data_IF_952829808977
#
_entry.id   IF_952829808977
#
_cell.length_a   1.000
_cell.length_b   1.000
_cell.length_c   1.000
_cell.angle_alpha   90.00
_cell.angle_beta   90.00
_cell.angle_gamma   90.00
#
_symmetry.space_group_name_H-M   'P 1'
#
loop_
_entity.id
_entity.type
_entity.pdbx_description
1 polymer ?
#
# COMPACT_ATOMS: atom_id res chain seq x y z
N UNK A 1 3.01 7.05 7.11
CA UNK A 1 2.52 8.36 7.25
C UNK A 1 2.06 8.97 5.90
N UNK A 2 1.22 9.39 6.39
CA UNK A 2 0.33 10.09 5.04
C UNK A 2 -0.08 11.50 5.98
N UNK A 3 -0.17 12.48 4.90
CA UNK A 3 -0.40 14.13 5.32
C UNK A 3 -1.53 14.70 4.48
N UNK A 4 -2.87 14.45 4.70
CA UNK A 4 -3.42 15.40 3.72
C UNK A 4 -4.12 17.12 4.63
N UNK A 5 -3.89 17.74 4.03
CA UNK A 5 -4.63 18.95 4.43
C UNK A 5 -6.00 19.35 4.12
N UNK A 6 -6.80 17.85 4.55
CA UNK A 6 -8.31 17.81 3.94
C UNK A 6 -9.41 17.41 5.39
N UNK A 7 -10.49 17.97 5.46
CA UNK A 7 -11.30 17.72 6.77
C UNK A 7 -11.65 16.26 6.74
N UNK A 8 -11.77 15.21 5.52
CA UNK A 8 -11.82 13.80 5.66
C UNK A 8 -10.63 13.20 6.36
N UNK A 9 -9.62 13.43 6.00
CA UNK A 9 -8.43 13.13 7.35
C UNK A 9 -7.93 13.26 8.57
N UNK A 10 -8.39 14.17 8.58
CA UNK A 10 -8.41 15.34 10.07
C UNK A 10 -8.52 14.51 11.46
N UNK A 11 -9.58 13.63 10.93
CA UNK A 11 -10.00 12.65 12.11
C UNK A 11 -9.69 11.30 12.16
N UNK A 12 -9.13 10.69 10.79
CA UNK A 12 -8.37 9.56 10.32
C UNK A 12 -7.00 9.19 10.79
N UNK A 13 -6.72 7.72 11.40
CA UNK A 13 -4.86 7.74 11.60
C UNK A 13 -4.72 8.21 10.58
N UNK A 14 -3.35 9.09 10.66
CA UNK A 14 -2.30 9.55 9.31
C UNK A 14 -1.08 8.34 9.61
N UNK A 15 -1.10 7.34 10.56
CA UNK A 15 -0.02 6.80 10.65
C UNK A 15 -0.55 5.11 10.96
N UNK A 16 0.56 4.35 10.22
CA UNK A 16 0.15 2.77 10.31
C UNK A 16 1.65 2.01 10.47
N UNK A 17 1.93 1.19 11.43
CA UNK A 17 3.10 0.17 11.27
C UNK A 17 2.36 -1.11 11.34
N UNK A 18 2.74 -2.36 10.07
CA UNK A 18 2.30 -3.57 10.49
C UNK A 18 3.74 -4.47 9.85
N UNK A 19 3.72 -5.36 11.00
CA UNK A 19 4.41 -6.47 10.85
C UNK A 19 3.89 -7.72 10.41
N UNK A 20 4.75 -7.81 9.40
CA UNK A 20 3.95 -9.04 8.67
C UNK A 20 4.64 -10.53 8.94
N UNK A 21 5.52 -10.68 10.15
CA UNK A 21 5.78 -11.57 10.65
C UNK A 21 4.69 -11.96 11.62
N UNK A 22 3.56 -10.94 12.05
CA UNK A 22 2.83 -11.07 13.69
C UNK A 22 1.44 -11.00 12.35
N UNK A 23 1.74 -10.02 11.44
CA UNK A 23 0.04 -9.72 10.72
C UNK A 23 -0.47 -10.17 9.43
N UNK A 24 -1.34 -10.64 9.44
CA UNK A 24 -1.98 -11.20 8.01
C UNK A 24 -2.27 -10.25 6.88
N UNK A 25 -1.20 -10.04 5.74
CA UNK A 25 -1.48 -9.05 4.79
C UNK A 25 -3.10 -9.30 4.14
N UNK A 26 -3.71 -10.62 4.04
CA UNK A 26 -5.21 -10.80 3.50
C UNK A 26 -6.03 -9.90 4.06
N UNK A 27 -6.05 -10.48 6.08
CA UNK A 27 -6.74 -9.57 6.93
C UNK A 27 -6.91 -8.15 6.92
N UNK A 28 -5.46 -7.32 6.91
CA UNK A 28 -5.11 -5.81 6.99
C UNK A 28 -4.93 -5.21 6.61
N UNK A 29 -4.59 -5.32 5.41
CA UNK A 29 -4.15 -4.72 4.37
C UNK A 29 -4.55 -4.81 2.84
N UNK A 30 -4.80 -6.23 2.85
CA UNK A 30 -5.53 -6.01 1.36
C UNK A 30 -6.93 -6.10 0.56
N UNK A 31 -7.85 -5.96 1.58
CA UNK A 31 -8.90 -4.72 1.04
C UNK A 31 -9.46 -3.63 1.15
N UNK A 32 -7.64 -2.83 1.24
CA UNK A 32 -7.74 -1.68 1.83
C UNK A 32 -7.98 -0.51 0.17
N UNK A 33 -9.49 -0.12 -0.31
CA UNK A 33 -9.56 0.67 -1.31
C UNK A 33 -8.38 2.11 -1.63
N UNK A 34 -8.22 1.99 -2.51
CA UNK A 34 -7.67 2.62 -3.49
C UNK A 34 -8.60 4.25 -3.39
N UNK A 35 -7.92 5.78 -3.46
CA UNK A 35 -8.98 7.10 -2.80
C UNK A 35 -8.59 8.31 -3.58
N UNK A 36 -9.51 8.81 -4.36
CA UNK A 36 -9.72 10.34 -4.87
C UNK A 36 -10.22 11.36 -4.20
N UNK A 37 -9.90 12.81 -4.57
CA UNK A 37 -10.81 13.73 -4.17
C UNK A 37 -11.55 13.55 -5.32
N UNK A 38 -13.14 14.04 -5.36
CA UNK A 38 -14.08 14.33 -6.54
C UNK A 38 -13.77 15.25 -7.56
N UNK A 39 -13.33 16.44 -6.95
CA UNK A 39 -12.46 17.62 -7.88
C UNK A 39 -11.31 16.82 -8.56
N UNK A 40 -10.60 16.47 -8.09
CA UNK A 40 -9.64 15.51 -8.78
C UNK A 40 -9.82 14.63 -10.31
N UNK A 41 -11.19 13.96 -9.58
CA UNK A 41 -11.66 12.51 -10.50
C UNK A 41 -12.20 13.27 -11.74
N UNK A 42 -13.14 14.65 -11.63
CA UNK A 42 -13.71 15.41 -12.50
C UNK A 42 -12.57 15.84 -13.42
N UNK A 43 -11.09 16.37 -13.13
CA UNK A 43 -10.23 16.73 -14.03
C UNK A 43 -9.41 15.78 -14.46
N UNK A 44 -9.75 14.82 -14.13
CA UNK A 44 -8.73 13.39 -14.70
C UNK A 44 -9.77 13.05 -16.19
N UNK A 45 -10.68 13.03 -15.18
CA UNK A 45 -11.87 12.55 -17.02
C UNK A 45 -12.08 13.37 -17.87
N UNK A 46 -11.64 14.62 -17.52
CA UNK A 46 -11.27 15.75 -18.96
C UNK A 46 -9.84 15.51 -19.79
N UNK A 47 -9.11 14.91 -18.86
CA UNK A 47 -8.05 14.01 -19.30
C UNK A 47 -7.73 12.86 -20.37
N UNK A 48 -9.05 12.32 -20.35
CA UNK A 48 -9.25 10.91 -20.55
C UNK A 48 -8.60 9.99 -19.80
N UNK A 49 -7.89 10.23 -18.33
CA UNK A 49 -7.54 9.57 -17.27
C UNK A 49 -8.18 9.07 -16.66
N UNK A 50 -9.00 7.59 -15.54
CA UNK A 50 -9.71 7.47 -14.32
C UNK A 50 -11.36 6.96 -15.01
N UNK A 51 -11.24 7.13 -16.44
CA UNK A 51 -12.53 6.61 -16.72
C UNK A 51 -13.39 5.70 -16.42
N UNK A 52 -12.73 4.73 -15.52
CA UNK A 52 -13.20 3.75 -14.97
C UNK A 52 -13.53 3.86 -13.77
N UNK A 53 -13.23 4.89 -13.17
CA UNK A 53 -13.04 5.39 -11.96
C UNK A 53 -14.67 5.32 -11.27
N UNK A 54 -15.58 4.64 -10.29
CA UNK A 54 -16.56 5.31 -9.40
C UNK A 54 -16.49 4.86 -8.26
N UNK A 55 -17.60 5.11 -7.20
CA UNK A 55 -17.74 4.99 -5.75
C UNK A 55 -17.56 3.52 -5.65
N UNK A 56 -17.89 2.34 -6.69
CA UNK A 56 -17.88 0.87 -5.94
C UNK A 56 -16.58 0.44 -6.31
N UNK A 57 -15.65 1.33 -6.96
CA UNK A 57 -14.11 0.54 -6.78
C UNK A 57 -13.01 1.72 -6.08
N UNK A 58 -13.44 3.14 -5.62
CA UNK A 58 -12.50 3.86 -5.25
C UNK A 58 -13.45 4.35 -4.15
N UNK A 59 -12.79 5.04 -2.96
CA UNK A 59 -12.90 5.91 -1.76
C UNK A 59 -12.64 6.76 -2.58
N UNK A 60 -14.11 8.01 -2.76
CA UNK A 60 -14.57 9.17 -3.19
C UNK A 60 -14.37 10.16 -2.42
N UNK A 61 -13.94 10.91 -1.49
CA UNK A 61 -13.81 11.99 -1.02
C UNK A 61 -14.35 13.56 -1.38
N UNK A 62 -15.39 14.37 -0.99
CA UNK A 62 -15.84 15.42 -1.32
C UNK A 62 -14.39 16.57 -0.79
N UNK A 63 -15.05 17.39 -0.76
CA UNK A 63 -14.34 18.81 -0.16
C UNK A 63 -14.41 18.94 1.87
N UNK A 64 -15.12 17.94 2.43
CA UNK A 64 -15.84 17.82 3.48
C UNK A 64 -15.84 16.33 3.92
N UNK A 65 -15.73 15.36 3.32
CA UNK A 65 -16.41 14.16 3.78
C UNK A 65 -16.01 12.99 2.91
N UNK A 66 -16.09 11.69 2.84
CA UNK A 66 -16.24 10.09 2.33
C UNK A 66 -17.56 9.90 1.67
N UNK A 67 -17.89 10.24 0.51
CA UNK A 67 -19.05 9.84 -0.35
C UNK A 67 -19.64 8.72 -0.20
N UNK A 68 -18.98 7.51 -0.16
CA UNK A 68 -19.16 6.28 -0.05
C UNK A 68 -20.32 6.07 0.76
N UNK A 69 -21.42 5.60 0.66
CA UNK A 69 -22.92 5.08 1.52
C UNK A 69 -22.42 4.07 2.53
N UNK A 70 -21.79 3.21 2.51
CA UNK A 70 -20.94 2.03 3.21
C UNK A 70 -19.87 2.46 4.24
N UNK A 71 -19.48 3.94 3.46
CA UNK A 71 -17.87 4.32 4.44
C UNK A 71 -16.81 3.85 4.54
N UNK A 72 -16.26 3.46 5.39
CA UNK A 72 -14.33 3.07 4.98
C UNK A 72 -14.70 1.81 5.94
N UNK A 73 -13.96 0.66 5.29
CA UNK A 73 -13.69 -0.88 5.65
C UNK A 73 -13.02 -1.15 6.90
N UNK A 74 -12.05 0.38 6.96
CA UNK A 74 -11.21 0.44 8.03
C UNK A 74 -11.39 2.23 8.96
N UNK A 75 -10.93 1.97 9.67
CA UNK A 75 -10.55 3.72 10.26
C UNK A 75 -9.54 4.34 9.41
N UNK A 76 -8.34 3.42 9.05
CA UNK A 76 -7.37 4.04 8.83
C UNK A 76 -6.99 3.38 7.24
N UNK A 77 -7.88 3.14 6.66
CA UNK A 77 -8.17 2.47 4.96
C UNK A 77 -7.46 3.46 4.51
N UNK A 78 -7.02 5.07 4.33
CA UNK A 78 -6.34 5.73 3.32
C UNK A 78 -4.56 5.24 4.23
N UNK A 79 -4.40 4.97 4.77
CA UNK A 79 -2.59 4.44 5.05
C UNK A 79 -2.47 3.50 4.96
N UNK A 80 -3.64 2.51 5.21
CA UNK A 80 -3.44 1.19 4.81
C UNK A 80 -3.30 0.91 3.75
N UNK A 81 -3.90 1.69 2.33
CA UNK A 81 -4.20 1.30 0.88
C UNK A 81 -2.54 2.27 0.80
N UNK A 82 -1.93 2.70 1.22
CA UNK A 82 -0.54 3.72 1.04
C UNK A 82 0.22 2.02 1.18
N UNK A 83 0.30 1.69 2.57
CA UNK A 83 1.03 0.66 2.42
C UNK A 83 0.88 -0.59 1.33
N UNK A 84 -0.56 -0.81 0.92
CA UNK A 84 -0.88 -1.99 -0.01
C UNK A 84 0.11 -1.28 -1.19
N UNK A 85 0.22 0.02 -1.60
CA UNK A 85 0.86 0.41 -2.74
C UNK A 85 2.29 0.45 -2.53
N UNK A 86 2.95 0.48 -1.61
CA UNK A 86 4.53 0.08 -1.42
C UNK A 86 4.57 -0.90 -1.29
N UNK A 87 4.26 -1.93 -0.51
CA UNK A 87 4.33 -3.18 -1.34
C UNK A 87 4.49 -3.47 -2.47
N UNK A 88 3.47 -3.36 -3.11
CA UNK A 88 3.32 -3.88 -4.80
C UNK A 88 4.40 -2.82 -5.65
N UNK A 89 5.12 -1.52 -5.10
CA UNK A 89 5.91 -1.57 -5.53
C UNK A 89 6.91 -1.55 -5.21
N UNK A 90 7.31 -2.15 -4.18
CA UNK A 90 9.05 -2.96 -3.71
C UNK A 90 9.02 -4.16 -4.28
N UNK A 91 7.91 -4.97 -4.77
CA UNK A 91 8.15 -6.12 -5.44
C UNK A 91 8.37 -6.10 -6.77
N UNK A 92 8.51 -4.93 -7.25
CA UNK A 92 9.41 -4.60 -8.42
C UNK A 92 11.16 -5.04 -8.88
N UNK A 93 10.92 -4.89 -7.08
CA UNK A 93 12.83 -5.60 -7.38
C UNK A 93 12.84 -6.85 -7.39
N UNK A 94 11.34 -7.80 -7.97
CA UNK A 94 11.32 -9.21 -8.34
C UNK A 94 11.83 -10.23 -7.48
N UNK A 95 11.71 -9.77 -5.96
CA UNK A 95 11.65 -10.42 -5.16
C UNK A 95 11.29 -10.00 -3.93
N UNK A 96 10.81 -11.00 -2.70
CA UNK A 96 10.57 -10.63 -1.41
C UNK A 96 11.61 -10.48 -0.10
N UNK A 97 11.58 -8.91 0.16
CA UNK A 97 12.74 -8.16 0.57
C UNK A 97 12.19 -8.21 2.26
N UNK A 98 13.25 -8.96 2.55
CA UNK A 98 13.56 -8.69 4.53
C UNK A 98 14.26 -7.56 4.96
N UNK A 99 13.28 -7.02 5.46
CA UNK A 99 13.87 -5.38 6.11
C UNK A 99 12.64 -4.73 6.63
N UNK A 100 13.02 -3.38 6.73
CA UNK A 100 12.21 -2.30 7.04
C UNK A 100 11.84 -1.05 6.09
N UNK A 101 10.72 -0.90 6.20
CA UNK A 101 10.52 0.11 5.10
C UNK A 101 9.50 0.88 5.67
N UNK A 102 10.10 2.67 5.62
CA UNK A 102 9.27 3.73 5.87
C UNK A 102 9.05 4.48 5.30
N UNK A 103 7.77 5.17 4.75
CA UNK A 103 7.64 6.13 4.31
C UNK A 103 6.89 7.01 4.62
N UNK A 104 7.22 8.64 4.29
CA UNK A 104 6.65 9.79 5.02
C UNK A 104 6.02 10.27 3.72
N UNK A 105 4.61 10.54 3.27
CA UNK A 105 4.53 11.08 1.97
C UNK A 105 4.95 10.36 0.85
N UNK A 106 5.48 9.35 1.19
CA UNK A 106 5.27 8.77 0.06
C UNK A 106 4.69 8.36 -0.82
N UNK A 107 5.01 8.08 -2.11
CA UNK A 107 4.11 7.98 -3.19
C UNK A 107 5.34 6.55 -4.39
N UNK A 108 4.33 6.13 -5.78
CA UNK A 108 4.97 5.36 -6.53
C UNK A 108 6.31 5.75 -6.98
N UNK A 109 6.57 6.90 -7.35
CA UNK A 109 7.17 7.56 -7.58
C UNK A 109 8.64 8.03 -6.66
N UNK A 110 8.42 8.28 -5.31
CA UNK A 110 9.60 8.12 -4.17
C UNK A 110 9.51 6.50 -4.22
N UNK A 111 8.95 5.88 -3.74
CA UNK A 111 9.06 4.20 -3.82
C UNK A 111 10.11 3.88 -5.14
N UNK A 112 9.94 4.22 -6.21
CA UNK A 112 10.63 3.48 -7.23
C UNK A 112 12.08 4.51 -7.43
N UNK A 113 12.55 5.94 -7.23
CA UNK A 113 13.32 6.09 -6.66
C UNK A 113 14.31 5.61 -5.65
N UNK A 114 13.63 4.62 -4.31
CA UNK A 114 14.26 4.26 -3.40
C UNK A 114 15.05 2.82 -4.27
N UNK A 115 14.71 2.38 -5.28
CA UNK A 115 14.74 0.64 -5.17
C UNK A 115 15.55 1.30 -6.26
N UNK A 116 15.89 2.01 -7.27
CA UNK A 116 16.89 2.38 -8.05
C UNK A 116 17.74 2.72 -7.25
N UNK A 117 17.78 3.15 -5.85
CA UNK A 117 18.94 3.74 -5.27
C UNK A 117 19.69 2.79 -4.56
N UNK A 118 18.52 1.84 -4.17
CA UNK A 118 19.04 0.31 -3.54
C UNK A 118 19.66 -0.77 -4.32
N UNK A 119 19.08 -1.00 -6.00
CA UNK A 119 19.49 -1.25 -6.79
C UNK A 119 21.56 -1.08 -7.19
N UNK A 120 21.47 0.10 -6.96
CA UNK A 120 22.76 1.27 -7.68
C UNK A 120 23.82 0.80 -6.23
N UNK A 121 23.15 0.14 -5.14
CA UNK A 121 24.39 0.14 -4.07
C UNK A 121 24.19 -1.45 -3.99
N UNK A 122 24.79 -1.90 -4.56
CA UNK A 122 25.42 -3.52 -3.86
C UNK A 122 26.00 -3.84 -2.52
N UNK A 123 26.25 -2.62 -1.99
CA UNK A 123 26.74 -3.12 -0.46
C UNK A 123 25.65 -2.82 0.15
N UNK A 124 24.76 -2.35 0.06
CA UNK A 124 22.96 -2.21 0.61
C UNK A 124 22.44 -3.35 0.94
N UNK A 125 22.51 -4.31 0.14
CA UNK A 125 21.88 -5.46 0.03
C UNK A 125 22.42 -7.07 -0.64
N UNK A 126 21.72 -7.90 0.34
CA UNK A 126 22.54 -9.38 -0.27
C UNK A 126 21.61 -10.30 -0.96
N UNK A 127 21.47 -11.60 -1.99
CA UNK A 127 20.43 -12.36 -2.16
C UNK A 127 20.70 -13.32 -1.34
N UNK A 128 19.94 -13.80 -0.28
CA UNK A 128 19.62 -14.87 0.51
C UNK A 128 18.78 -15.97 -0.03
N UNK A 129 18.69 -17.29 0.31
CA UNK A 129 18.00 -18.14 0.53
C UNK A 129 17.88 -19.47 1.37
N UNK A 130 16.51 -19.70 1.71
CA UNK A 130 16.36 -20.86 2.99
C UNK A 130 16.45 -21.86 2.94
N UNK A 131 17.44 -22.96 2.57
CA UNK A 131 16.96 -24.34 2.02
C UNK A 131 17.18 -25.47 3.22
N UNK A 132 16.03 -26.24 3.33
CA UNK A 132 16.42 -27.68 4.32
C UNK A 132 15.19 -27.18 5.18
N UNK A 133 14.88 -28.54 5.98
CA UNK A 133 13.41 -28.02 7.16
C UNK A 133 13.94 -27.70 8.09
N UNK A 134 15.31 -27.16 8.43
CA UNK A 134 15.70 -26.64 9.89
C UNK A 134 16.21 -25.12 9.13
N UNK A 135 16.31 -24.55 8.16
CA UNK A 135 16.49 -22.96 7.75
C UNK A 135 15.45 -22.17 8.11
N UNK A 136 15.56 -21.33 9.28
CA UNK A 136 14.76 -20.36 10.02
C UNK A 136 14.94 -19.20 8.83
N UNK A 137 14.03 -18.81 8.15
CA UNK A 137 13.29 -17.76 7.17
C UNK A 137 12.74 -17.12 8.64
N UNK A 138 13.14 -15.43 8.34
CA UNK A 138 12.30 -14.37 9.03
C UNK A 138 10.89 -14.09 8.66
N UNK A 139 10.74 -14.86 7.49
CA UNK A 139 9.26 -14.24 6.95
C UNK A 139 9.11 -15.90 7.11
N UNK A 140 7.30 -16.09 7.20
CA UNK A 140 6.61 -17.26 7.52
C UNK A 140 5.45 -16.51 5.80
N UNK A 141 5.52 -18.16 5.04
CA UNK A 141 4.45 -17.83 3.93
C UNK A 141 3.18 -18.50 4.51
N UNK A 142 2.69 -18.32 4.57
CA UNK A 142 0.74 -19.29 4.33
C UNK A 142 1.15 -20.28 3.31
N UNK A 143 1.08 -21.19 3.76
CA UNK A 143 1.12 -22.30 2.28
C UNK A 143 -0.39 -21.85 1.23
N UNK A 144 0.21 -22.21 0.16
CA UNK A 144 -1.34 -22.18 -0.72
C UNK A 144 -2.40 -22.78 -0.49
N UNK A 145 -3.20 -22.32 -0.58
CA UNK A 145 -4.56 -23.43 -0.63
C UNK A 145 -4.30 -24.72 -1.55
N UNK A 146 -4.71 -25.81 -1.54
CA UNK A 146 -4.67 -26.79 -2.28
C UNK A 146 -5.44 -26.69 -3.06
N UNK A 147 -5.60 -25.84 -4.61
CA UNK A 147 -6.53 -26.37 -5.75
C UNK A 147 -6.74 -27.97 -6.05
N UNK A 148 -7.82 -27.85 -5.26
CA UNK A 148 -8.40 -29.33 -6.21
C UNK A 148 -8.49 -29.43 -7.84
#
# INVERSE_FOLDING_TARGET
AIDFDHPAFKDSPCTAEIDFSTTSFVKEVSRARTFGFMSDIEALRKQNLALGGSIDNAIVVDDYRVINEDGLRYEDEFVKHKILDAIGDLYLLGHSTIGAFSGYRSGHALNNKLLKALCADKDAWEKVTFEGEKASSPISYTQPLQTF
#
